data_IF_652263883791
#
_entry.id   IF_652263883791
#
_cell.length_a   1.000
_cell.length_b   1.000
_cell.length_c   1.000
_cell.angle_alpha   90.00
_cell.angle_beta   90.00
_cell.angle_gamma   90.00
#
_symmetry.space_group_name_H-M   'P 1'
#
loop_
_entity.id
_entity.type
_entity.pdbx_description
1 polymer ?
#
# COMPACT_ATOMS: atom_id res chain seq x y z
N UNK A 1 -4.02 -11.52 -5.79
CA UNK A 1 -3.98 -10.17 -5.09
C UNK A 1 -4.14 -11.28 -3.77
N UNK A 2 -3.04 -10.75 -2.45
CA UNK A 2 -2.75 -11.20 -1.81
C UNK A 2 -3.65 -10.58 -0.47
N UNK A 3 -3.81 -10.88 1.11
CA UNK A 3 -4.96 -10.51 1.95
C UNK A 3 -4.70 -11.02 3.09
N UNK A 4 -4.44 -10.60 4.49
CA UNK A 4 -4.14 -11.42 5.63
C UNK A 4 -5.70 -11.95 5.91
N UNK A 5 -5.42 -12.54 6.95
CA UNK A 5 -6.38 -13.67 7.32
C UNK A 5 -7.78 -13.13 8.01
N UNK A 6 -7.99 -11.81 8.59
CA UNK A 6 -8.93 -11.67 9.46
C UNK A 6 -9.96 -11.81 8.60
N UNK A 7 -10.13 -11.54 7.68
CA UNK A 7 -11.50 -11.76 6.81
C UNK A 7 -12.01 -12.77 5.92
N UNK A 8 -10.73 -13.99 5.77
CA UNK A 8 -10.93 -15.05 4.55
C UNK A 8 -12.19 -15.98 5.18
N UNK A 9 -12.91 -15.84 6.20
CA UNK A 9 -14.27 -16.74 6.14
C UNK A 9 -15.43 -16.06 4.98
N UNK A 10 -15.22 -16.66 4.07
CA UNK A 10 -16.04 -16.63 2.68
C UNK A 10 -15.58 -15.94 1.63
N UNK A 11 -13.73 -16.21 1.93
CA UNK A 11 -12.87 -15.71 0.83
C UNK A 11 -13.22 -17.14 -0.15
N UNK A 12 -13.11 -17.13 -1.49
CA UNK A 12 -12.85 -18.11 -2.62
C UNK A 12 -11.61 -18.49 -2.27
N UNK A 13 -11.63 -19.73 -2.56
CA UNK A 13 -9.88 -20.63 -1.65
C UNK A 13 -9.41 -20.06 -2.87
N UNK A 14 -8.78 -19.41 -3.35
CA UNK A 14 -8.08 -19.06 -4.64
C UNK A 14 -6.86 -17.73 -3.96
N UNK A 15 -7.70 -17.06 -3.03
CA UNK A 15 -6.36 -16.11 -2.98
C UNK A 15 -5.57 -16.18 -1.39
N UNK A 16 -4.09 -16.10 -1.48
CA UNK A 16 -2.73 -16.53 -0.51
C UNK A 16 -3.21 -15.36 0.63
N UNK A 17 -2.47 -15.59 1.66
CA UNK A 17 -2.43 -14.95 2.67
C UNK A 17 -1.11 -14.46 2.37
N UNK A 18 -1.05 -13.26 3.06
CA UNK A 18 0.39 -12.00 2.42
C UNK A 18 1.38 -12.92 3.56
N UNK A 19 1.07 -13.49 4.53
CA UNK A 19 2.41 -14.47 5.25
C UNK A 19 2.66 -15.52 4.20
N UNK A 20 1.77 -16.40 4.22
CA UNK A 20 2.33 -17.50 2.64
C UNK A 20 2.69 -16.78 1.38
N UNK A 21 2.41 -15.83 1.24
CA UNK A 21 3.05 -15.07 0.12
C UNK A 21 4.31 -14.92 0.30
N UNK A 22 4.60 -14.28 1.67
CA UNK A 22 6.10 -13.82 1.62
C UNK A 22 6.86 -14.88 2.24
N UNK A 23 6.56 -16.19 2.48
CA UNK A 23 6.99 -17.32 3.04
C UNK A 23 7.49 -18.20 1.81
N UNK A 24 6.72 -17.98 0.44
CA UNK A 24 6.73 -18.76 -0.87
C UNK A 24 7.72 -17.71 -1.51
N UNK A 25 7.82 -16.32 -1.35
CA UNK A 25 9.06 -15.45 -2.08
C UNK A 25 9.96 -16.04 -1.40
N UNK A 26 10.52 -16.12 -0.16
CA UNK A 26 11.59 -16.61 0.48
C UNK A 26 12.60 -17.97 -0.09
N UNK A 27 11.06 -18.77 0.03
CA UNK A 27 11.71 -20.33 -0.34
C UNK A 27 11.80 -20.45 -2.05
N UNK A 28 11.65 -18.90 -2.64
CA UNK A 28 12.05 -19.10 -4.01
C UNK A 28 13.26 -18.63 -4.36
N UNK A 29 13.93 -17.69 -3.06
CA UNK A 29 15.22 -17.01 -2.67
C UNK A 29 16.33 -17.65 -3.25
N UNK A 30 17.07 -17.15 -3.92
CA UNK A 30 18.50 -18.21 -4.73
C UNK A 30 19.10 -17.50 -4.36
N UNK A 31 19.86 -15.74 -4.59
CA UNK A 31 20.60 -14.95 -4.63
C UNK A 31 20.60 -13.83 -3.71
N UNK A 32 19.29 -13.20 -3.87
CA UNK A 32 18.97 -11.79 -2.68
C UNK A 32 17.72 -11.87 -2.66
N UNK A 33 17.59 -11.04 -1.40
CA UNK A 33 16.49 -10.71 -0.87
C UNK A 33 16.11 -8.88 -0.51
N UNK A 34 16.25 -8.16 -1.02
CA UNK A 34 15.69 -6.56 -0.62
C UNK A 34 14.61 -6.48 0.03
N UNK A 35 14.17 -5.69 1.08
CA UNK A 35 13.35 -5.14 1.83
C UNK A 35 13.13 -3.86 1.92
N UNK A 36 12.33 -3.00 1.55
CA UNK A 36 12.00 -1.56 2.20
C UNK A 36 10.57 -1.10 2.94
N UNK A 37 10.72 -1.00 4.16
CA UNK A 37 10.31 -0.87 5.36
C UNK A 37 9.90 0.50 5.41
N UNK A 38 9.25 0.86 6.57
CA UNK A 38 8.52 1.66 6.96
C UNK A 38 9.43 0.90 8.97
N UNK A 39 9.00 0.07 9.45
CA UNK A 39 9.74 -0.57 10.81
C UNK A 39 9.51 -2.12 10.42
N UNK A 40 10.31 -2.68 11.71
CA UNK A 40 10.23 -4.45 11.86
C UNK A 40 9.89 -4.80 13.00
N UNK A 41 8.84 -5.30 13.29
CA UNK A 41 8.19 -6.23 14.51
C UNK A 41 7.75 -7.11 13.97
N UNK A 42 8.22 -8.34 13.47
CA UNK A 42 7.85 -9.28 13.04
C UNK A 42 7.76 -10.91 14.47
N UNK A 43 7.43 -10.05 15.67
CA UNK A 43 7.43 -11.05 16.95
C UNK A 43 6.46 -10.02 18.06
N UNK A 44 5.66 -10.49 18.29
CA UNK A 44 4.86 -9.67 19.18
C UNK A 44 5.59 -9.44 20.66
N UNK A 45 6.57 -9.89 20.84
CA UNK A 45 7.28 -9.25 21.81
C UNK A 45 6.61 -9.56 23.35
N UNK A 46 5.96 -8.07 24.17
CA UNK A 46 5.21 -8.25 25.21
C UNK A 46 3.54 -8.99 24.96
N UNK A 47 3.70 -9.07 23.06
CA UNK A 47 2.25 -9.39 23.00
C UNK A 47 1.64 -10.75 22.53
N UNK A 48 3.20 -11.22 22.58
CA UNK A 48 3.34 -12.80 21.84
C UNK A 48 2.71 -14.00 22.41
N UNK A 49 1.51 -13.81 21.22
CA UNK A 49 0.58 -15.12 21.67
C UNK A 49 0.71 -16.09 20.30
N UNK A 50 -0.89 -16.95 20.31
CA UNK A 50 -0.53 -17.50 19.15
C UNK A 50 -0.91 -16.82 17.97
N UNK A 51 -1.25 -15.12 17.57
CA UNK A 51 -1.47 -14.03 16.67
C UNK A 51 0.01 -14.01 16.19
N UNK A 52 1.12 -14.32 16.65
CA UNK A 52 2.45 -13.71 15.78
C UNK A 52 2.88 -15.02 15.63
N UNK A 53 2.71 -16.00 15.42
CA UNK A 53 3.34 -17.61 14.89
C UNK A 53 3.38 -17.00 13.37
N UNK A 54 3.02 -16.32 12.68
CA UNK A 54 3.21 -16.13 11.30
C UNK A 54 4.19 -15.31 11.08
N UNK A 55 4.49 -14.07 11.48
CA UNK A 55 5.56 -13.43 12.00
C UNK A 55 6.50 -14.00 12.18
N UNK A 56 6.36 -15.06 13.30
CA UNK A 56 8.12 -15.42 13.98
C UNK A 56 8.38 -16.71 12.66
N UNK A 57 7.06 -17.43 12.13
CA UNK A 57 7.90 -17.60 10.79
C UNK A 57 8.75 -17.32 9.71
N UNK A 58 8.31 -16.00 9.10
CA UNK A 58 8.38 -15.46 8.68
C UNK A 58 10.12 -15.07 8.82
N UNK A 59 9.70 -14.40 10.18
CA UNK A 59 11.29 -13.90 10.69
C UNK A 59 12.23 -14.99 10.70
N UNK A 60 11.73 -16.47 11.29
CA UNK A 60 13.16 -17.98 11.06
C UNK A 60 13.33 -18.33 9.52
N UNK A 61 12.70 -17.84 9.05
CA UNK A 61 13.02 -17.67 7.59
C UNK A 61 13.99 -16.75 6.96
N UNK A 62 13.61 -15.50 7.13
CA UNK A 62 14.79 -14.33 7.08
C UNK A 62 16.27 -14.44 7.63
N UNK A 63 15.90 -14.74 9.06
CA UNK A 63 17.39 -15.29 9.41
C UNK A 63 18.11 -16.44 9.18
N UNK A 64 17.37 -17.69 8.52
CA UNK A 64 17.86 -18.60 7.77
C UNK A 64 17.97 -18.29 6.43
N UNK A 65 18.23 -16.87 5.75
CA UNK A 65 19.43 -16.79 4.47
C UNK A 65 20.58 -16.97 3.90
N UNK A 66 21.46 -16.72 5.38
CA UNK A 66 22.59 -16.37 4.79
C UNK A 66 23.44 -17.97 4.67
N UNK A 67 22.84 -18.92 5.49
CA UNK A 67 23.28 -20.38 5.34
C UNK A 67 22.70 -20.99 4.12
N UNK A 68 21.39 -20.44 3.48
CA UNK A 68 21.07 -20.54 1.76
C UNK A 68 22.35 -19.84 0.78
N UNK A 69 23.03 -19.48 1.44
CA UNK A 69 23.85 -18.21 0.64
C UNK A 69 23.30 -17.15 -0.32
N UNK A 70 22.03 -16.77 0.40
CA UNK A 70 21.06 -15.36 -0.11
C UNK A 70 21.12 -14.45 0.65
N UNK A 71 21.48 -13.54 0.08
CA UNK A 71 22.07 -12.29 0.51
C UNK A 71 20.22 -11.25 0.87
N UNK A 72 20.40 -10.94 2.32
CA UNK A 72 19.20 -9.75 2.80
C UNK A 72 19.48 -8.85 3.03
N UNK A 73 19.06 -7.46 2.27
CA UNK A 73 19.15 -6.32 2.12
C UNK A 73 18.40 -5.56 2.65
N UNK A 74 18.40 -4.67 3.71
CA UNK A 74 16.61 -4.42 4.41
C UNK A 74 17.06 -2.71 4.45
N UNK A 75 16.13 -2.20 3.52
CA UNK A 75 16.61 -0.35 3.89
C UNK A 75 15.01 0.32 5.06
N UNK A 76 15.32 0.67 5.95
CA UNK A 76 14.63 0.82 6.91
C UNK A 76 14.71 2.42 7.20
N UNK A 77 13.48 3.05 7.78
CA UNK A 77 13.03 4.21 8.12
C UNK A 77 14.51 4.57 9.22
N UNK A 78 14.92 5.75 9.34
CA UNK A 78 15.26 6.18 9.98
C UNK A 78 14.53 7.75 11.14
N UNK A 79 14.29 7.61 12.34
CA UNK A 79 14.58 6.54 13.51
C UNK A 79 13.91 5.44 13.60
N UNK A 80 14.45 4.18 14.07
CA UNK A 80 13.29 3.26 14.12
C UNK A 80 12.80 3.59 15.50
N UNK A 81 11.41 2.93 15.38
CA UNK A 81 10.84 2.80 16.82
C UNK A 81 11.28 1.60 17.83
N UNK A 82 11.77 0.63 16.70
CA UNK A 82 12.60 -0.33 17.60
C UNK A 82 13.12 -1.24 16.93
N UNK A 83 14.84 -1.40 17.02
CA UNK A 83 16.04 -1.90 16.29
C UNK A 83 15.52 -3.61 16.92
N UNK A 84 15.34 -3.91 17.46
CA UNK A 84 15.31 -5.86 18.16
C UNK A 84 15.81 -6.44 16.76
N UNK A 85 14.52 -6.18 16.17
CA UNK A 85 14.11 -7.57 15.37
C UNK A 85 15.68 -7.39 13.79
N UNK A 86 15.90 -5.99 13.24
CA UNK A 86 16.81 -5.73 12.29
C UNK A 86 18.11 -5.61 13.34
N UNK A 87 18.21 -5.73 14.51
CA UNK A 87 19.58 -5.75 14.97
C UNK A 87 19.88 -7.36 15.06
N UNK A 88 18.88 -8.24 15.38
CA UNK A 88 19.09 -9.58 15.20
C UNK A 88 19.00 -10.36 13.77
N UNK A 89 18.52 -9.98 13.12
CA UNK A 89 18.80 -9.91 10.98
C UNK A 89 20.47 -9.74 10.91
N UNK A 90 20.59 -8.27 11.37
CA UNK A 90 22.07 -7.95 11.55
C UNK A 90 23.27 -8.84 11.75
N UNK A 91 22.65 -9.41 13.00
CA UNK A 91 23.69 -10.48 13.77
C UNK A 91 23.25 -11.86 12.92
N UNK A 92 22.68 -12.18 12.13
CA UNK A 92 22.25 -13.37 11.42
C UNK A 92 23.06 -13.17 10.33
N UNK A 93 23.04 -11.77 10.06
CA UNK A 93 24.13 -11.53 8.54
C UNK A 93 23.45 -10.58 7.33
N UNK A 94 22.18 -9.75 8.19
CA UNK A 94 21.44 -9.10 7.17
C UNK A 94 22.39 -7.72 6.82
N UNK A 95 22.37 -7.30 5.72
CA UNK A 95 22.56 -6.47 5.82
C UNK A 95 21.42 -4.69 5.92
N UNK A 96 21.27 -4.12 6.89
CA UNK A 96 20.62 -2.98 7.21
C UNK A 96 21.30 -1.88 7.07
N UNK A 97 20.39 -0.65 6.47
CA UNK A 97 20.34 0.57 6.37
C UNK A 97 19.10 1.45 6.83
N UNK A 98 19.50 2.23 7.78
CA UNK A 98 18.64 3.23 7.98
C UNK A 98 18.53 4.50 7.26
N UNK A 99 17.56 4.54 6.65
CA UNK A 99 17.49 5.76 5.74
C UNK A 99 16.40 6.85 6.28
N UNK A 100 17.10 7.72 6.58
CA UNK A 100 16.61 9.53 6.72
C UNK A 100 16.14 10.32 5.84
N UNK A 101 14.78 9.95 5.83
CA UNK A 101 14.15 10.92 5.12
C UNK A 101 13.71 12.13 5.28
N UNK A 102 14.08 12.33 6.88
CA UNK A 102 13.58 13.69 7.84
C UNK A 102 14.48 14.75 7.18
N UNK A 103 15.84 14.18 6.94
CA UNK A 103 16.91 15.70 6.08
C UNK A 103 16.73 15.43 4.91
N UNK A 104 16.10 14.99 4.33
CA UNK A 104 15.94 15.46 2.92
C UNK A 104 14.37 15.51 2.31
N UNK A 105 13.84 15.16 2.85
CA UNK A 105 12.03 15.55 2.43
C UNK A 105 11.01 15.95 3.51
N UNK A 106 11.77 16.22 4.59
CA UNK A 106 10.86 16.11 5.77
C UNK A 106 9.73 14.98 6.07
N UNK A 107 10.24 14.10 5.72
CA UNK A 107 9.30 13.07 5.99
C UNK A 107 9.70 11.54 6.33
N UNK A 108 9.02 10.30 5.75
CA UNK A 108 9.86 8.41 5.97
C UNK A 108 9.78 8.39 4.87
N UNK A 109 10.53 6.81 5.29
CA UNK A 109 9.78 5.74 4.54
C UNK A 109 8.72 4.81 4.61
N UNK A 110 7.66 4.80 3.76
CA UNK A 110 6.57 4.19 4.41
C UNK A 110 6.30 3.04 3.13
N UNK A 111 7.41 2.96 2.32
CA UNK A 111 7.08 2.11 1.11
C UNK A 111 7.10 0.47 1.60
N UNK A 112 6.46 -0.59 1.43
CA UNK A 112 6.44 -1.65 2.21
C UNK A 112 6.83 -2.84 0.14
N UNK A 113 8.17 -3.23 0.74
CA UNK A 113 8.55 -3.78 -0.74
C UNK A 113 9.49 -4.89 -0.48
N UNK A 114 9.08 -6.11 -1.06
CA UNK A 114 9.91 -7.03 -1.13
C UNK A 114 10.46 -6.95 -2.52
N UNK A 115 11.69 -7.51 -2.96
CA UNK A 115 12.22 -7.85 -4.16
C UNK A 115 13.40 -8.97 -3.99
N UNK A 116 13.12 -10.18 -4.73
CA UNK A 116 13.58 -11.27 -5.05
C UNK A 116 14.43 -11.20 -5.89
N UNK A 117 15.49 -11.82 -5.82
CA UNK A 117 16.61 -12.19 -6.96
C UNK A 117 15.96 -11.56 -8.24
N UNK A 118 15.40 -10.09 -8.07
CA UNK A 118 15.20 -8.89 -8.91
C UNK A 118 14.20 -9.92 -10.26
N UNK A 119 13.76 -11.01 -9.71
CA UNK A 119 12.35 -11.74 -10.37
C UNK A 119 11.14 -11.44 -10.44
N UNK A 120 11.63 -11.71 -8.82
CA UNK A 120 9.84 -11.82 -7.91
C UNK A 120 9.66 -10.03 -6.73
N UNK A 121 9.21 -9.76 -6.93
CA UNK A 121 8.38 -8.88 -5.80
C UNK A 121 7.50 -9.19 -4.95
N UNK A 122 7.23 -8.31 -3.96
CA UNK A 122 6.01 -8.18 -2.93
C UNK A 122 5.22 -6.24 -2.99
N UNK A 123 4.50 -5.82 -3.33
CA UNK A 123 4.08 -4.56 -2.78
C UNK A 123 2.44 -4.69 -2.65
N UNK A 124 2.74 -3.79 -1.56
CA UNK A 124 1.16 -3.74 -0.80
C UNK A 124 1.43 -3.15 0.75
N UNK A 125 0.50 -2.88 1.29
CA UNK A 125 -0.18 -2.24 2.54
C UNK A 125 0.55 -2.45 3.76
N UNK A 126 0.84 -4.03 3.74
CA UNK A 126 0.96 -4.59 5.05
C UNK A 126 2.91 -4.37 5.42
N UNK A 127 3.30 -3.60 7.12
CA UNK A 127 3.87 -2.88 7.54
C UNK A 127 4.76 -4.65 7.32
N UNK A 128 5.94 -4.55 8.12
CA UNK A 128 7.08 -5.80 8.30
C UNK A 128 6.69 -6.13 9.92
N UNK A 129 5.50 -6.53 10.09
CA UNK A 129 4.92 -6.46 11.65
C UNK A 129 3.99 -7.61 11.76
N UNK A 130 3.96 -8.64 12.40
CA UNK A 130 2.92 -9.48 12.93
C UNK A 130 1.34 -9.11 12.95
N UNK A 131 1.32 -7.74 13.39
CA UNK A 131 -0.09 -7.24 13.33
C UNK A 131 -0.64 -7.31 12.01
N UNK A 132 0.30 -6.76 10.87
CA UNK A 132 -0.03 -6.87 9.50
C UNK A 132 -0.22 -8.51 8.80
N UNK A 133 -0.07 -9.11 9.77
CA UNK A 133 -0.17 -10.83 9.27
C UNK A 133 -0.66 -11.30 9.65
N UNK A 134 -2.09 -10.75 10.93
CA UNK A 134 -2.62 -11.34 11.48
C UNK A 134 -4.05 -10.84 12.48
N UNK A 135 -3.52 -9.63 12.32
CA UNK A 135 -4.54 -8.56 13.52
C UNK A 135 -4.97 -7.30 12.81
N UNK A 136 -4.52 -6.83 11.44
CA UNK A 136 -4.77 -5.65 10.51
C UNK A 136 -4.96 -6.32 8.80
N UNK A 137 -6.23 -5.93 8.49
CA UNK A 137 -7.04 -5.96 6.88
C UNK A 137 -5.60 -5.30 6.16
N UNK A 138 -4.95 -6.15 5.34
CA UNK A 138 -4.17 -5.37 4.38
C UNK A 138 -4.31 -6.30 3.34
N UNK A 139 -4.05 -5.52 2.25
CA UNK A 139 -4.15 -5.67 0.58
C UNK A 139 -2.50 -5.68 -0.09
N UNK A 140 -2.18 -6.75 -0.87
CA UNK A 140 -0.71 -6.67 -1.65
C UNK A 140 -1.03 -7.56 -2.90
N UNK A 141 0.28 -7.41 -3.45
CA UNK A 141 0.35 -7.94 -4.31
C UNK A 141 1.54 -8.57 -4.79
N UNK A 142 2.28 -10.22 -4.86
CA UNK A 142 2.79 -10.83 -5.09
C UNK A 142 2.86 -11.61 -6.50
N UNK A 143 4.00 -10.51 -6.73
CA UNK A 143 4.84 -11.14 -8.99
C UNK A 143 5.38 -11.95 -8.68
N UNK A 144 5.63 -12.71 -9.93
CA UNK A 144 6.14 -14.32 -9.35
C UNK A 144 6.58 -14.10 -10.96
N UNK A 145 7.95 -14.77 -11.22
CA UNK A 145 8.73 -15.10 -11.94
C UNK A 145 8.08 -13.94 -13.57
N UNK A 146 8.35 -12.83 -13.15
CA UNK A 146 8.29 -11.53 -14.06
C UNK A 146 9.39 -10.53 -13.90
N UNK A 147 10.82 -11.00 -14.21
CA UNK A 147 12.35 -9.91 -13.76
C UNK A 147 11.77 -8.69 -14.64
N UNK A 148 11.35 -8.39 -16.04
CA UNK A 148 11.18 -6.96 -16.20
C UNK A 148 10.64 -6.12 -14.71
N UNK A 149 9.57 -6.39 -14.43
CA UNK A 149 9.02 -5.57 -13.41
C UNK A 149 9.67 -5.75 -11.87
N UNK A 150 10.13 -6.74 -11.58
CA UNK A 150 10.81 -6.53 -10.47
C UNK A 150 12.16 -5.82 -10.72
N UNK A 151 12.70 -5.96 -11.84
CA UNK A 151 14.44 -5.61 -11.87
C UNK A 151 13.54 -3.93 -11.68
N UNK A 152 13.04 -3.69 -12.20
CA UNK A 152 12.26 -2.18 -11.92
C UNK A 152 11.93 -1.52 -10.78
N UNK A 153 11.35 -2.42 -9.88
CA UNK A 153 10.91 -2.28 -8.42
C UNK A 153 12.08 -2.44 -7.77
N UNK A 154 13.29 -3.07 -7.86
CA UNK A 154 14.53 -3.21 -7.69
C UNK A 154 15.44 -1.89 -7.73
N UNK A 155 15.00 -1.19 -8.94
CA UNK A 155 15.87 0.41 -8.85
C UNK A 155 15.00 1.42 -8.22
N UNK A 156 13.81 0.94 -7.23
CA UNK A 156 13.17 1.91 -6.39
C UNK A 156 13.80 1.72 -5.24
N UNK A 157 14.10 0.25 -4.43
CA UNK A 157 15.04 -0.51 -3.51
C UNK A 157 16.18 0.11 -3.99
N UNK A 158 16.80 0.68 -4.49
CA UNK A 158 18.05 1.07 -5.02
C UNK A 158 18.27 2.45 -4.68
N UNK A 159 17.01 3.29 -4.47
CA UNK A 159 17.33 4.78 -4.38
C UNK A 159 17.36 4.77 -2.77
N UNK A 160 16.54 4.03 -1.95
CA UNK A 160 16.35 4.33 -0.33
C UNK A 160 17.98 3.26 -0.09
N UNK A 161 18.42 2.63 -0.83
CA UNK A 161 19.70 2.06 -0.36
C UNK A 161 20.91 2.87 -0.60
N UNK A 162 20.92 3.75 -1.90
CA UNK A 162 21.58 4.90 -1.88
C UNK A 162 21.62 5.87 -0.64
N UNK A 163 20.54 6.25 -0.33
CA UNK A 163 20.50 7.38 0.71
C UNK A 163 20.83 7.19 1.72
N UNK A 164 20.10 5.53 2.57
CA UNK A 164 20.76 4.90 3.68
C UNK A 164 22.20 5.09 3.71
N UNK A 165 23.08 4.79 2.59
CA UNK A 165 24.40 4.48 2.55
C UNK A 165 25.27 5.87 2.64
N UNK A 166 24.29 7.14 2.35
CA UNK A 166 25.03 8.10 2.15
C UNK A 166 24.85 8.95 3.30
N UNK A 167 26.53 9.75 3.94
CA UNK A 167 26.40 9.94 5.53
C UNK A 167 26.32 11.68 5.39
N UNK A 168 26.26 12.37 4.85
CA UNK A 168 25.51 13.47 4.73
C UNK A 168 24.00 14.04 4.80
N UNK A 169 22.99 13.16 4.33
CA UNK A 169 21.42 13.53 4.44
C UNK A 169 21.14 14.58 3.05
N UNK A 170 22.04 14.20 2.19
CA UNK A 170 22.02 14.89 0.89
C UNK A 170 22.18 13.85 -0.48
N UNK A 171 20.63 14.60 -1.01
CA UNK A 171 20.15 13.97 -2.55
C UNK A 171 21.99 14.36 -3.37
N UNK A 172 22.11 13.09 -4.67
CA UNK A 172 23.07 13.36 -4.92
C UNK A 172 22.27 14.93 -6.38
N UNK A 173 23.29 15.29 -7.10
CA UNK A 173 22.18 16.08 -8.08
C UNK A 173 22.15 15.53 -9.25
N UNK A 174 22.30 13.97 -9.38
CA UNK A 174 21.31 13.42 -10.36
C UNK A 174 21.76 12.05 -10.12
N UNK A 175 20.34 10.93 -9.88
CA UNK A 175 20.72 9.46 -9.59
C UNK A 175 21.90 8.77 -10.91
N UNK A 176 22.23 7.83 -10.43
CA UNK A 176 23.29 6.71 -11.35
C UNK A 176 21.72 6.28 -12.32
N UNK A 177 22.63 6.13 -13.37
CA UNK A 177 21.44 5.82 -14.67
C UNK A 177 20.79 4.72 -14.44
N UNK A 178 21.60 3.58 -14.08
CA UNK A 178 21.13 2.17 -13.34
C UNK A 178 20.14 2.09 -12.40
N UNK A 179 20.20 3.53 -11.81
CA UNK A 179 18.49 3.82 -11.08
C UNK A 179 17.16 4.32 -12.06
N UNK A 180 17.39 4.10 -12.79
CA UNK A 180 16.22 5.03 -13.54
C UNK A 180 15.06 4.51 -13.96
N UNK A 181 13.81 4.82 -14.29
CA UNK A 181 12.79 4.13 -13.96
C UNK A 181 12.88 2.74 -15.41
N UNK A 182 12.41 1.63 -15.40
CA UNK A 182 12.24 0.57 -16.61
C UNK A 182 10.54 1.04 -17.31
N UNK A 183 9.84 1.71 -16.27
CA UNK A 183 8.40 1.62 -16.36
C UNK A 183 7.65 3.09 -15.95
N UNK A 184 6.91 4.03 -17.10
CA UNK A 184 6.11 4.69 -16.52
C UNK A 184 4.54 4.70 -17.15
N UNK A 185 4.17 5.86 -16.58
CA UNK A 185 2.55 6.10 -17.25
C UNK A 185 2.85 6.69 -19.26
N UNK A 186 3.73 6.81 -19.32
CA UNK A 186 4.03 7.12 -21.24
C UNK A 186 4.66 5.77 -21.50
N UNK A 187 5.63 5.62 -20.65
CA UNK A 187 6.04 3.86 -21.07
C UNK A 187 5.65 3.03 -20.55
N UNK A 188 4.30 2.34 -20.50
CA UNK A 188 4.24 1.17 -19.25
C UNK A 188 5.23 -0.15 -20.20
N UNK A 189 5.05 -1.11 -19.21
CA UNK A 189 5.93 -2.46 -19.76
C UNK A 189 4.52 -3.01 -19.99
N UNK A 190 4.71 -3.86 -21.45
CA UNK A 190 3.48 -4.41 -21.84
C UNK A 190 3.98 -5.83 -21.56
N UNK A 191 3.17 -6.91 -20.65
CA UNK A 191 3.50 -8.48 -20.19
C UNK A 191 2.53 -8.78 -19.99
N UNK A 192 2.10 -10.07 -19.40
CA UNK A 192 1.30 -11.50 -19.14
C UNK A 192 1.10 -11.27 -17.71
N UNK A 193 -0.11 -11.01 -16.86
CA UNK A 193 -0.35 -11.17 -15.24
C UNK A 193 -1.56 -12.13 -15.87
N UNK A 194 -0.99 -13.38 -14.65
CA UNK A 194 -1.79 -14.43 -15.03
C UNK A 194 -2.07 -14.89 -16.67
N UNK A 195 -1.52 -14.27 -17.52
CA UNK A 195 -2.00 -14.85 -18.73
C UNK A 195 -2.54 -13.93 -19.86
N UNK A 196 -3.04 -12.81 -18.84
CA UNK A 196 -3.61 -12.08 -19.88
C UNK A 196 -2.82 -10.89 -19.94
N UNK A 197 -2.93 -10.39 -21.04
CA UNK A 197 -2.15 -8.78 -21.35
C UNK A 197 -2.37 -7.99 -20.81
N UNK A 198 -1.53 -7.00 -20.23
CA UNK A 198 -0.96 -6.22 -18.98
C UNK A 198 -0.63 -4.92 -20.04
N UNK A 199 -1.01 -3.91 -19.72
CA UNK A 199 -0.07 -2.65 -19.39
C UNK A 199 0.81 -2.36 -17.87
N UNK A 200 1.55 -1.98 -18.04
CA UNK A 200 1.93 -2.24 -15.92
C UNK A 200 3.35 -1.50 -15.80
N UNK A 201 3.02 -0.86 -15.11
CA UNK A 201 4.41 0.49 -14.32
C UNK A 201 3.91 0.52 -12.97
N UNK A 202 5.42 0.91 -12.15
CA UNK A 202 5.42 1.53 -10.81
C UNK A 202 5.42 2.99 -10.97
N UNK A 203 5.21 3.60 -10.12
CA UNK A 203 5.08 4.55 -9.55
C UNK A 203 5.57 5.28 -8.08
N UNK A 204 6.03 6.40 -7.83
CA UNK A 204 6.84 6.77 -6.36
C UNK A 204 6.38 8.17 -6.00
N UNK A 205 6.67 8.22 -4.61
CA UNK A 205 6.79 9.58 -4.47
C UNK A 205 7.76 9.78 -3.03
N UNK A 206 8.22 10.53 -2.46
CA UNK A 206 8.02 12.24 -3.55
C UNK A 206 8.40 12.08 -4.38
N UNK A 207 8.57 12.97 -5.79
CA UNK A 207 9.00 13.49 -6.48
C UNK A 207 10.29 13.67 -6.29
N UNK A 208 10.67 14.18 -5.33
CA UNK A 208 12.11 14.79 -5.09
C UNK A 208 13.23 13.73 -5.09
N UNK A 209 13.03 12.30 -4.67
CA UNK A 209 14.17 11.69 -4.45
C UNK A 209 13.87 10.41 -5.66
N UNK A 210 12.83 11.07 -6.67
CA UNK A 210 12.34 9.69 -7.51
C UNK A 210 13.50 10.00 -8.80
N UNK A 211 14.02 8.72 -9.24
CA UNK A 211 14.94 8.97 -10.24
C UNK A 211 14.38 9.14 -11.95
N UNK A 212 15.17 9.43 -12.90
CA UNK A 212 14.51 9.88 -13.81
C UNK A 212 13.61 8.68 -14.95
N UNK A 213 12.72 9.19 -15.01
CA UNK A 213 11.24 8.80 -15.64
C UNK A 213 10.41 7.72 -15.10
N UNK A 214 10.76 7.78 -13.71
CA UNK A 214 9.57 7.15 -12.85
C UNK A 214 8.52 8.56 -12.86
N UNK A 215 7.14 7.78 -13.07
CA UNK A 215 5.61 8.19 -12.62
C UNK A 215 5.72 8.64 -11.21
N UNK A 216 5.05 9.98 -11.30
CA UNK A 216 5.16 10.52 -10.02
C UNK A 216 3.56 9.67 -9.51
N UNK A 217 3.34 9.57 -7.98
CA UNK A 217 2.62 8.75 -7.53
C UNK A 217 0.75 9.74 -7.40
N UNK A 218 1.21 10.84 -7.22
CA UNK A 218 0.07 11.44 -7.33
C UNK A 218 -0.71 11.49 -8.39
N UNK A 219 0.39 11.91 -9.49
CA UNK A 219 -0.33 12.05 -10.91
C UNK A 219 -0.86 10.76 -11.40
N UNK A 220 -0.06 10.21 -11.03
CA UNK A 220 -0.45 8.04 -11.34
C UNK A 220 -1.86 8.15 -11.32
N UNK A 221 -2.57 8.40 -9.66
CA UNK A 221 -3.86 8.47 -9.10
C UNK A 221 -4.61 9.32 -9.70
N UNK A 222 -4.57 10.54 -10.29
CA UNK A 222 -5.02 11.39 -10.79
C UNK A 222 -5.39 11.03 -12.35
N UNK A 223 -4.47 10.37 -12.37
CA UNK A 223 -4.38 10.00 -14.29
C UNK A 223 -5.71 9.26 -14.47
N UNK A 224 -5.47 7.83 -13.24
CA UNK A 224 -6.63 6.56 -13.18
C UNK A 224 -7.70 7.28 -12.79
N UNK A 225 -8.04 7.92 -11.93
CA UNK A 225 -9.19 8.59 -11.85
C UNK A 225 -9.90 9.46 -13.06
N UNK A 226 -8.97 9.82 -13.80
CA UNK A 226 -9.17 10.58 -15.35
C UNK A 226 -9.86 9.71 -16.24
N UNK A 227 -9.12 8.82 -16.02
CA UNK A 227 -9.49 7.32 -17.33
C UNK A 227 -10.68 7.05 -16.97
N UNK A 228 -11.15 6.43 -15.97
CA UNK A 228 -12.20 5.84 -15.68
C UNK A 228 -13.46 6.57 -16.16
N UNK A 229 -14.06 5.70 -16.77
CA UNK A 229 -15.84 5.94 -17.49
C UNK A 229 -17.03 5.11 -16.65
N UNK A 230 -17.59 4.56 -15.82
CA UNK A 230 -18.06 3.69 -15.45
C UNK A 230 -18.25 4.59 -14.05
N UNK A 231 -17.03 3.10 -13.61
CA UNK A 231 -16.88 3.49 -11.56
C UNK A 231 -15.24 3.41 -11.55
N UNK A 232 -15.41 3.83 -10.42
CA UNK A 232 -14.49 4.35 -9.28
C UNK A 232 -14.73 3.96 -8.00
N UNK A 233 -13.91 2.72 -7.38
CA UNK A 233 -13.84 2.06 -6.19
C UNK A 233 -12.57 2.06 -5.19
N UNK A 234 -12.57 2.85 -3.86
CA UNK A 234 -11.49 3.12 -3.21
C UNK A 234 -11.31 2.90 -1.86
N UNK A 235 -10.16 1.73 -1.88
CA UNK A 235 -10.61 0.99 -0.19
C UNK A 235 -8.89 1.82 0.48
N UNK A 236 -9.03 2.73 1.72
CA UNK A 236 -7.96 3.26 2.02
C UNK A 236 -8.32 3.59 3.25
N UNK A 237 -7.06 3.69 4.29
CA UNK A 237 -6.92 3.71 5.93
C UNK A 237 -7.48 5.37 6.02
N UNK A 238 -6.85 6.24 5.17
CA UNK A 238 -7.12 7.62 5.31
C UNK A 238 -7.30 8.70 4.42
N UNK A 239 -8.33 8.84 4.10
CA UNK A 239 -8.81 10.09 2.68
C UNK A 239 -8.85 11.33 3.43
N UNK A 240 -7.74 12.59 3.68
CA UNK A 240 -7.68 13.99 4.41
C UNK A 240 -7.01 14.95 3.26
N UNK A 241 -8.59 15.52 2.52
CA UNK A 241 -7.82 16.29 1.63
C UNK A 241 -6.50 17.68 2.52
N UNK A 242 -6.14 17.25 3.57
CA UNK A 242 -5.09 18.21 3.93
C UNK A 242 -3.89 17.98 4.09
N UNK A 243 -2.55 18.64 4.83
CA UNK A 243 -1.70 18.24 5.37
C UNK A 243 -2.04 17.55 6.51
N UNK A 244 -1.31 16.85 6.64
CA UNK A 244 -1.44 16.14 8.20
C UNK A 244 0.00 16.11 9.03
N UNK A 245 1.13 16.32 8.67
CA UNK A 245 2.69 16.66 9.42
C UNK A 245 3.05 18.10 8.94
N UNK A 246 2.20 18.83 8.48
CA UNK A 246 2.74 20.28 8.48
C UNK A 246 2.23 21.04 9.34
N UNK A 247 2.90 21.91 9.73
CA UNK A 247 2.29 23.47 10.24
C UNK A 247 2.60 24.31 9.17
N UNK A 248 1.68 25.73 9.43
CA UNK A 248 0.04 25.16 9.42
C UNK A 248 -0.18 24.35 8.62
N UNK A 249 -1.32 23.78 9.16
CA UNK A 249 -2.50 22.96 8.11
C UNK A 249 -2.46 23.21 6.86
N UNK A 250 -2.24 23.02 5.68
CA UNK A 250 -2.76 23.30 4.45
C UNK A 250 -4.07 22.31 3.86
N UNK A 251 -4.66 22.82 3.04
CA UNK A 251 -6.16 22.74 2.50
C UNK A 251 -4.91 21.84 1.01
N UNK A 252 -5.58 20.87 0.68
CA UNK A 252 -5.01 20.11 -0.49
C UNK A 252 -5.77 19.55 -1.13
N UNK A 253 -6.45 19.95 -1.89
CA UNK A 253 -7.95 19.24 -2.82
C UNK A 253 -7.42 18.36 -3.93
N UNK A 254 -6.40 17.80 -4.19
CA UNK A 254 -5.79 17.13 -5.33
C UNK A 254 -6.64 16.20 -5.95
N UNK A 255 -6.91 15.14 -4.83
CA UNK A 255 -7.56 13.70 -4.98
C UNK A 255 -9.46 14.37 -4.89
N UNK A 256 -9.28 14.94 -3.90
CA UNK A 256 -10.87 15.36 -3.73
C UNK A 256 -11.71 15.92 -5.07
N UNK A 257 -11.00 17.18 -5.94
CA UNK A 257 -11.59 17.21 -6.65
C UNK A 257 -11.65 16.72 -8.07
N UNK A 258 -10.09 16.16 -8.23
CA UNK A 258 -10.58 14.94 -8.89
C UNK A 258 -11.89 13.65 -9.05
N UNK A 259 -12.33 13.61 -7.65
CA UNK A 259 -13.31 12.49 -7.66
C UNK A 259 -14.78 13.25 -7.70
N UNK A 260 -14.63 14.83 -6.85
CA UNK A 260 -16.27 15.18 -7.40
C UNK A 260 -16.24 15.70 -8.67
N UNK A 261 -14.83 16.26 -9.60
CA UNK A 261 -14.97 15.69 -10.97
C UNK A 261 -15.95 14.68 -11.93
N UNK A 262 -15.14 13.69 -11.60
CA UNK A 262 -15.78 12.31 -11.73
C UNK A 262 -16.59 12.18 -11.69
N UNK A 263 -17.50 12.46 -10.83
CA UNK A 263 -19.25 11.86 -10.26
C UNK A 263 -19.91 12.89 -10.96
N UNK A 264 -19.80 14.26 -10.93
CA UNK A 264 -20.43 15.44 -10.76
C UNK A 264 -20.25 15.92 -12.67
N UNK A 265 -19.10 15.69 -12.86
CA UNK A 265 -19.04 16.16 -14.52
C UNK A 265 -19.29 15.39 -15.31
N UNK A 266 -18.39 14.11 -14.77
CA UNK A 266 -18.36 12.45 -15.86
C UNK A 266 -19.23 11.45 -16.03
N UNK A 267 -20.25 11.57 -14.47
CA UNK A 267 -21.64 10.33 -14.00
C UNK A 267 -20.57 9.21 -13.87
N UNK A 268 -19.36 9.38 -13.76
CA UNK A 268 -18.88 7.94 -12.99
C UNK A 268 -19.17 7.90 -11.89
N UNK A 269 -19.65 6.09 -11.44
CA UNK A 269 -20.31 6.19 -9.93
C UNK A 269 -18.83 5.99 -9.12
N UNK A 270 -18.57 6.98 -7.80
CA UNK A 270 -18.02 6.83 -7.00
C UNK A 270 -18.00 5.91 -5.91
N UNK A 271 -17.81 4.91 -4.95
CA UNK A 271 -17.60 4.74 -4.11
C UNK A 271 -16.35 4.60 -2.95
N UNK A 272 -16.02 5.28 -1.78
CA UNK A 272 -15.24 5.20 -1.45
C UNK A 272 -15.51 4.18 0.45
N UNK A 273 -14.45 3.38 0.21
CA UNK A 273 -14.16 2.06 1.71
C UNK A 273 -13.67 2.50 2.73
N UNK A 274 -13.45 3.45 3.18
CA UNK A 274 -12.68 4.28 4.45
C UNK A 274 -12.87 3.74 5.86
N UNK A 275 -11.34 3.28 6.30
CA UNK A 275 -11.70 2.64 7.41
C UNK A 275 -11.97 3.77 8.61
N UNK A 276 -12.10 3.20 9.98
CA UNK A 276 -12.86 3.05 11.28
C UNK A 276 -12.21 2.43 12.14
N UNK A 277 -11.33 3.60 13.26
CA UNK A 277 -10.95 3.11 14.02
C UNK A 277 -10.33 3.87 14.76
N UNK A 278 -9.88 3.83 16.08
CA UNK A 278 -9.34 4.67 17.25
C UNK A 278 -8.37 6.02 16.75
N UNK A 279 -7.83 5.52 15.39
CA UNK A 279 -6.50 6.70 15.14
C UNK A 279 -7.13 7.39 14.02
N UNK A 280 -8.75 7.01 13.73
CA UNK A 280 -8.92 7.87 12.36
C UNK A 280 -8.55 9.36 12.88
N UNK A 281 -8.58 10.19 12.03
CA UNK A 281 -8.51 11.35 12.00
C UNK A 281 -9.83 12.37 12.14
N UNK A 282 -10.25 12.60 12.85
CA UNK A 282 -11.76 13.49 13.14
C UNK A 282 -11.80 14.39 12.04
N UNK A 283 -11.37 15.18 11.24
CA UNK A 283 -11.51 16.07 10.34
C UNK A 283 -11.85 15.09 9.15
N UNK A 284 -10.92 13.50 9.15
CA UNK A 284 -11.68 13.29 7.94
C UNK A 284 -13.15 13.17 7.48
N UNK A 285 -14.00 12.98 8.47
CA UNK A 285 -15.56 12.85 8.17
C UNK A 285 -16.02 13.77 7.89
N UNK A 286 -15.72 15.03 8.03
CA UNK A 286 -16.18 16.32 7.73
C UNK A 286 -16.08 16.38 6.06
N UNK A 287 -14.70 15.89 5.63
CA UNK A 287 -14.54 16.14 4.11
C UNK A 287 -15.55 14.63 3.48
N UNK A 288 -15.34 13.67 4.37
CA UNK A 288 -16.14 12.39 3.71
C UNK A 288 -17.41 12.79 3.30
N UNK A 289 -18.28 13.23 4.68
CA UNK A 289 -19.83 13.96 4.53
C UNK A 289 -19.58 14.88 3.77
N UNK A 290 -19.15 15.71 3.38
CA UNK A 290 -19.12 17.22 1.86
C UNK A 290 -19.00 16.32 0.87
N UNK A 291 -18.65 15.26 0.66
CA UNK A 291 -19.47 14.55 -0.58
C UNK A 291 -20.16 13.71 -0.82
N UNK A 292 -20.78 13.98 0.05
CA UNK A 292 -22.21 13.07 0.15
C UNK A 292 -23.44 14.11 -0.09
N UNK A 293 -22.96 15.20 0.11
CA UNK A 293 -23.93 15.90 0.04
C UNK A 293 -24.11 16.62 -1.35
N UNK A 294 -23.33 16.19 -2.29
CA UNK A 294 -22.66 15.90 -3.99
C UNK A 294 -24.31 15.02 -4.20
N UNK A 295 -24.35 14.02 -3.71
CA UNK A 295 -25.69 13.54 -3.92
C UNK A 295 -26.97 13.49 -3.66
N UNK A 296 -27.36 15.35 -3.67
CA UNK A 296 -28.37 16.16 -3.65
C UNK A 296 -29.64 15.91 -4.88
N UNK A 297 -30.11 16.20 -5.04
CA UNK A 297 -31.37 16.37 -6.19
C UNK A 297 -30.70 17.29 -7.30
N UNK A 298 -30.19 18.27 -6.81
CA UNK A 298 -29.65 19.20 -7.86
C UNK A 298 -28.23 18.98 -8.37
N UNK A 299 -27.93 18.07 -7.80
CA UNK A 299 -26.26 17.79 -8.50
C UNK A 299 -26.42 16.37 -8.74
N UNK A 300 -27.01 15.49 -8.98
CA UNK A 300 -26.84 14.02 -8.82
C UNK A 300 -25.77 13.22 -8.97
N UNK A 301 -24.87 13.73 -8.07
CA UNK A 301 -23.36 13.07 -8.19
C UNK A 301 -23.39 11.72 -7.52
N UNK A 302 -23.34 10.53 -8.17
CA UNK A 302 -23.16 8.95 -7.85
C UNK A 302 -21.90 9.39 -6.77
N UNK A 303 -21.80 9.57 -5.63
CA UNK A 303 -20.73 9.44 -4.54
C UNK A 303 -21.22 8.76 -3.24
N UNK A 304 -20.94 7.31 -3.17
CA UNK A 304 -21.10 6.85 -1.75
C UNK A 304 -19.73 6.63 -1.16
N UNK A 305 -20.45 6.94 0.40
CA UNK A 305 -19.20 6.61 1.25
C UNK A 305 -19.89 5.25 2.12
N UNK A 306 -18.64 4.40 2.87
CA UNK A 306 -18.54 3.32 3.75
C UNK A 306 -17.75 3.44 4.53
N UNK A 307 -17.64 3.69 6.11
CA UNK A 307 -16.79 2.96 6.44
C UNK A 307 -16.67 1.77 6.99
N UNK A 308 -15.12 1.12 7.21
CA UNK A 308 -14.81 0.19 7.55
C UNK A 308 -14.68 -0.33 8.85
N UNK A 309 -15.27 -0.92 9.53
CA UNK A 309 -14.76 -1.34 11.06
C UNK A 309 -14.61 -2.94 11.47
N UNK A 310 -13.57 -2.92 11.48
CA UNK A 310 -12.80 -4.38 12.09
C UNK A 310 -13.07 -4.73 13.06
N UNK A 311 -14.57 -6.22 13.19
CA UNK A 311 -14.86 -6.35 14.48
C UNK A 311 -14.00 -6.60 15.17
N UNK A 312 -14.29 -6.59 17.06
CA UNK A 312 -12.40 -6.95 17.56
C UNK A 312 -13.29 -7.16 18.66
N UNK A 313 -12.85 -8.45 19.54
CA UNK A 313 -12.85 -8.67 21.38
C UNK A 313 -12.69 -7.68 22.07
N UNK A 314 -12.50 -7.82 23.32
CA UNK A 314 -11.84 -6.50 24.57
C UNK A 314 -10.35 -6.81 24.30
N UNK A 315 -10.41 -8.50 24.61
CA UNK A 315 -8.79 -8.37 24.12
C UNK A 315 -8.16 -8.26 23.14
N UNK A 316 -8.48 -8.49 21.83
CA UNK A 316 -7.74 -7.96 20.44
C UNK A 316 -7.81 -6.32 20.46
N UNK A 317 -8.64 -5.89 21.50
CA UNK A 317 -8.78 -3.57 21.41
C UNK A 317 -7.39 -3.98 22.02
N UNK A 318 -6.84 -4.52 23.15
CA UNK A 318 -5.55 -4.22 23.80
C UNK A 318 -4.35 -3.92 23.01
N UNK A 319 -4.64 -4.90 22.12
CA UNK A 319 -3.22 -5.18 20.73
C UNK A 319 -3.35 -3.44 20.21
N UNK A 320 -2.11 -2.51 20.28
CA UNK A 320 -2.10 -1.47 20.00
C UNK A 320 -1.76 -1.07 18.29
N UNK A 321 -2.54 -0.69 17.64
CA UNK A 321 -2.65 -0.16 16.12
C UNK A 321 -2.79 -1.53 15.31
N UNK A 322 -4.19 -2.28 16.00
CA UNK A 322 -4.42 -3.76 14.98
C UNK A 322 -6.14 -2.61 14.81
N UNK A 323 -6.67 -4.22 14.58
CA UNK A 323 -7.69 -4.01 14.15
C UNK A 323 -8.44 -2.97 12.91
N UNK A 324 -7.84 -2.66 12.11
CA UNK A 324 -8.16 -1.45 11.44
C UNK A 324 -8.03 -2.06 9.58
N UNK A 325 -8.96 -1.30 9.07
CA UNK A 325 -8.58 -1.87 7.43
C UNK A 325 -7.35 -0.26 6.66
N UNK A 326 -6.45 -1.46 6.66
CA UNK A 326 -4.60 -0.75 6.57
C UNK A 326 -4.99 -0.82 5.08
N UNK A 327 -6.25 -0.74 3.78
CA UNK A 327 -6.10 -0.97 2.63
C UNK A 327 -5.60 -0.05 1.84
N UNK A 328 -4.48 0.45 0.34
CA UNK A 328 -4.77 1.69 0.24
C UNK A 328 -4.63 1.00 -1.68
N UNK A 329 -5.92 0.99 -2.07
CA UNK A 329 -6.32 0.99 -3.68
C UNK A 329 -7.39 1.20 -3.99
N UNK A 330 -7.31 1.51 -5.23
CA UNK A 330 -8.48 2.14 -6.30
C UNK A 330 -8.73 0.93 -7.60
N UNK A 331 -9.74 0.88 -7.70
CA UNK A 331 -9.99 -0.55 -9.16
C UNK A 331 -11.00 0.89 -9.32
N UNK A 332 -11.24 1.16 -11.13
CA UNK A 332 -11.65 1.28 -12.17
C UNK A 332 -12.03 0.29 -12.94
N UNK A 333 -13.38 0.47 -13.78
CA UNK A 333 -13.26 0.02 -15.21
C UNK A 333 -12.78 -0.70 -15.92
N UNK A 334 -11.46 -0.03 -15.87
CA UNK A 334 -10.06 -0.09 -16.70
C UNK A 334 -9.09 -0.60 -16.01
N UNK A 335 -8.55 0.17 -15.04
CA UNK A 335 -7.59 0.18 -14.20
C UNK A 335 -7.72 -0.50 -13.00
N UNK A 336 -6.52 -1.52 -12.57
CA UNK A 336 -6.45 -1.43 -10.87
C UNK A 336 -4.90 -0.92 -10.81
N UNK A 337 -5.24 0.01 -9.58
CA UNK A 337 -3.83 1.08 -9.01
C UNK A 337 -3.53 0.25 -7.31
N UNK A 338 -2.63 -0.16 -6.82
CA UNK A 338 -2.21 -0.50 -5.53
C UNK A 338 -0.76 0.03 -5.04
N UNK A 339 -0.84 0.79 -3.79
CA UNK A 339 0.39 1.35 -3.42
C UNK A 339 0.41 1.40 -1.87
N UNK A 340 0.98 1.98 -1.16
CA UNK A 340 1.41 2.03 -0.12
C UNK A 340 1.20 3.39 1.33
N UNK A 341 0.65 4.19 0.22
CA UNK A 341 0.13 5.91 0.75
C UNK A 341 -0.82 6.17 1.44
N UNK A 342 -1.52 6.28 2.09
CA UNK A 342 -2.61 7.35 3.08
C UNK A 342 -2.87 8.73 1.87
N UNK A 343 -4.19 8.71 1.70
CA UNK A 343 -4.65 9.58 0.88
C UNK A 343 -4.67 10.60 1.33
N UNK A 344 -3.34 11.49 1.74
CA UNK A 344 -3.66 13.01 2.36
C UNK A 344 -1.86 13.49 1.82
N UNK A 345 -1.25 15.19 1.49
CA UNK A 345 -0.58 15.54 1.50
C UNK A 345 0.68 15.20 1.60
N UNK A 346 1.16 14.70 2.37
CA UNK A 346 2.49 14.56 3.06
C UNK A 346 2.84 13.27 2.84
N UNK A 347 1.73 12.33 2.41
CA UNK A 347 2.23 10.97 1.79
C UNK A 347 2.76 11.21 0.13
N UNK A 348 2.59 12.02 -0.71
CA UNK A 348 2.72 12.25 -1.99
C UNK A 348 3.67 13.21 -1.89
N UNK A 349 4.07 14.49 -0.82
CA UNK A 349 5.07 15.38 -1.26
C UNK A 349 6.42 15.29 -0.02
N UNK A 350 6.43 14.53 0.69
CA UNK A 350 7.61 14.64 1.64
C UNK A 350 7.68 12.63 1.94
N UNK A 351 6.60 12.18 2.05
CA UNK A 351 6.78 10.46 2.66
C UNK A 351 7.43 9.56 1.47
N UNK A 352 8.00 9.03 1.39
CA UNK A 352 8.19 7.65 0.35
C UNK A 352 7.68 6.68 0.19
N UNK A 353 6.58 6.53 -0.76
CA UNK A 353 6.02 5.46 -1.02
C UNK A 353 5.68 5.16 -2.77
N UNK A 354 4.87 3.92 -2.55
CA UNK A 354 5.32 3.35 -4.28
C UNK A 354 3.69 2.76 -4.26
N UNK A 355 3.26 2.59 -5.57
CA UNK A 355 2.04 2.35 -6.59
C UNK A 355 2.60 1.85 -7.48
N UNK A 356 1.70 0.59 -7.96
CA UNK A 356 1.84 -0.45 -9.16
C UNK A 356 0.34 -0.06 -9.83
N UNK A 357 0.94 0.55 -11.09
CA UNK A 357 -0.95 0.42 -12.14
C UNK A 357 -0.60 -0.96 -12.63
N UNK A 358 -1.99 -1.25 -12.77
CA UNK A 358 -2.32 -2.80 -13.88
C UNK A 358 -3.21 -2.17 -14.78
N UNK A 359 -3.39 -2.40 -16.05
CA UNK A 359 -4.29 -2.18 -16.91
C UNK A 359 -4.61 -3.23 -18.06
N UNK A 360 -5.56 -4.13 -18.18
CA UNK A 360 -6.15 -4.97 -18.52
C UNK A 360 -7.00 -4.54 -19.80
N UNK A 361 -7.19 -3.49 -19.83
CA UNK A 361 -8.42 -2.95 -20.43
C UNK A 361 -8.80 -3.24 -22.04
N UNK A 362 -9.66 -4.17 -22.41
CA UNK A 362 -9.84 -4.88 -24.06
C UNK A 362 -8.85 -6.30 -24.36
N UNK A 363 -8.44 -6.75 -23.31
CA UNK A 363 -7.64 -7.40 -23.52
C UNK A 363 -8.83 -8.85 -23.37
N UNK A 364 -8.21 -10.11 -24.32
CA UNK A 364 -9.06 -11.12 -24.35
C UNK A 364 -8.48 -11.81 -23.12
N UNK A 365 -9.68 -12.54 -22.57
CA UNK A 365 -9.70 -13.32 -21.41
C UNK A 365 -10.28 -14.75 -21.21
N UNK A 366 -9.01 -15.13 -21.43
CA UNK A 366 -9.16 -17.15 -21.89
C UNK A 366 -10.33 -17.88 -20.76
N UNK A 367 -10.80 -18.83 -21.32
CA UNK A 367 -11.37 -19.40 -20.19
C UNK A 367 -10.22 -19.81 -18.79
N UNK A 368 -10.78 -19.64 -18.10
CA UNK A 368 -10.44 -19.83 -17.03
C UNK A 368 -8.68 -19.00 -16.12
N UNK A 369 -9.00 -17.50 -17.39
CA UNK A 369 -7.99 -16.51 -16.72
C UNK A 369 -9.01 -15.81 -15.91
N UNK A 370 -8.42 -14.76 -15.22
CA UNK A 370 -8.79 -13.79 -13.99
C UNK A 370 -7.79 -12.47 -14.41
N UNK A 371 -8.49 -11.15 -15.11
CA UNK A 371 -7.98 -10.35 -14.66
C UNK A 371 -7.01 -9.81 -12.81
N UNK A 372 -6.38 -9.04 -12.54
CA UNK A 372 -6.17 -8.10 -11.83
C UNK A 372 -7.45 -6.95 -11.24
N UNK A 373 -7.95 -6.76 -12.23
CA UNK A 373 -8.53 -5.63 -12.20
C UNK A 373 -9.86 -6.60 -11.52
N UNK A 374 -10.44 -7.30 -11.97
CA UNK A 374 -11.67 -8.38 -11.46
C UNK A 374 -11.25 -8.58 -10.40
N UNK A 375 -10.44 -9.57 -10.04
CA UNK A 375 -9.70 -9.95 -8.63
C UNK A 375 -10.04 -8.82 -7.44
N UNK A 376 -9.34 -7.65 -8.15
CA UNK A 376 -9.60 -6.33 -6.87
C UNK A 376 -10.80 -5.62 -7.08
N UNK A 377 -11.52 -5.76 -8.20
CA UNK A 377 -13.25 -5.13 -8.10
C UNK A 377 -14.14 -5.65 -6.85
N UNK A 378 -13.83 -7.51 -7.23
CA UNK A 378 -14.43 -8.57 -6.52
C UNK A 378 -13.72 -8.33 -5.01
N UNK A 379 -13.23 -8.34 -4.71
CA UNK A 379 -12.21 -7.53 -3.35
C UNK A 379 -13.12 -6.51 -2.75
N UNK A 380 -12.67 -5.30 -3.41
CA UNK A 380 -13.58 -3.92 -3.09
C UNK A 380 -15.13 -4.65 -3.05
N UNK A 381 -16.12 -5.53 -3.44
CA UNK A 381 -17.41 -5.67 -3.90
C UNK A 381 -18.07 -6.92 -2.78
N UNK A 382 -16.92 -7.57 -2.35
CA UNK A 382 -16.93 -8.35 -1.02
C UNK A 382 -16.96 -7.28 0.05
N UNK A 383 -15.98 -6.55 0.41
CA UNK A 383 -15.42 -5.88 2.22
C UNK A 383 -17.00 -5.07 1.56
N UNK A 384 -17.33 -4.29 0.72
CA UNK A 384 -18.25 -2.95 0.37
C UNK A 384 -19.82 -3.69 1.26
N UNK A 385 -20.18 -4.71 0.59
CA UNK A 385 -21.44 -5.45 0.80
C UNK A 385 -20.91 -6.03 1.99
N UNK A 386 -20.52 -6.01 3.21
CA UNK A 386 -19.59 -7.05 4.03
C UNK A 386 -20.16 -6.54 5.59
N UNK A 387 -20.76 -7.24 6.69
CA UNK A 387 -21.71 -6.40 8.13
C UNK A 387 -20.22 -5.37 8.52
N UNK A 388 -19.04 -5.73 7.71
CA UNK A 388 -17.81 -4.69 8.51
C UNK A 388 -17.69 -3.10 7.99
N UNK A 389 -19.29 -3.14 6.55
CA UNK A 389 -19.05 -1.40 5.81
C UNK A 389 -20.26 -0.77 6.31
N UNK A 390 -20.39 -0.03 7.36
CA UNK A 390 -21.66 0.95 7.49
C UNK A 390 -21.56 1.72 6.56
N UNK A 391 -22.92 2.29 6.45
CA UNK A 391 -23.08 3.73 5.65
C UNK A 391 -22.51 4.79 7.04
N UNK A 392 -21.79 5.88 6.09
CA UNK A 392 -21.53 7.22 6.51
C UNK A 392 -22.85 8.16 6.59
N UNK A 393 -23.67 8.40 8.04
CA UNK A 393 -24.30 9.89 7.72
C UNK A 393 -23.86 11.13 7.77
N UNK A 394 -24.87 12.06 6.99
CA UNK A 394 -24.75 13.48 6.87
C UNK A 394 -24.55 14.00 8.75
N UNK A 395 -25.46 13.91 9.43
CA UNK A 395 -25.32 14.06 10.89
C UNK A 395 -24.89 13.48 11.67
N UNK A 396 -23.59 12.50 11.34
CA UNK A 396 -23.02 11.71 12.37
C UNK A 396 -22.03 12.78 12.90
N UNK A 397 -21.65 12.98 14.06
CA UNK A 397 -20.92 13.92 14.96
C UNK A 397 -19.26 12.87 15.44
N UNK A 398 -19.73 11.03 15.69
CA UNK A 398 -19.34 10.36 16.43
C UNK A 398 -18.90 9.01 15.32
N UNK A 399 -18.60 9.18 14.57
CA UNK A 399 -18.41 8.56 13.27
C UNK A 399 -17.72 6.73 13.50
N UNK A 400 -16.82 7.00 14.50
CA UNK A 400 -15.69 6.07 14.92
C UNK A 400 -15.82 5.92 16.18
N UNK A 401 -15.74 4.49 17.18
CA UNK A 401 -15.49 4.56 18.06
C UNK A 401 -14.42 5.04 18.94
N UNK A 402 -14.59 6.28 19.40
CA UNK A 402 -13.29 6.89 20.27
C UNK A 402 -12.84 6.10 21.65
N UNK A 403 -11.67 5.91 21.55
CA UNK A 403 -10.99 5.06 22.70
C UNK A 403 -11.07 6.73 23.62
N UNK A 404 -10.93 6.12 25.34
CA UNK A 404 -10.66 7.17 26.38
C UNK A 404 -9.44 7.41 25.85
N UNK A 405 -9.99 9.42 26.05
CA UNK A 405 -8.62 10.24 26.00
C UNK A 405 -7.58 10.06 26.73
#
# INVERSE_FOLDING_TARGET
VSLSPLLAQGSPPSRQSIADSWLRLLDKANSSVQIAAFYFTLRGGKFADSSDSQGRLVFEQLKGLKSKGVKLQIAVNAPQTSSEDTAELAAAGAEVREVDLQAVTGGIVHTKLWVVDQKHFYLGSANMDWRSLSQVKEVGLSVEDCSCLAQDAARIFGLYWSIGGASKGSLPPYWPARLSALSSSQNPLRLKLNGVPAQVYLSSAPPQISARGRSDDLSTILSVIGDARSFIHISVMDYLPLSQYTEPLRFWPAIDSALRAAACTRGVQVRLLVSCWKHSPAAMFPFLQSLLVLGSPQLKCDINVKMFTVASTAEQMKIPFARVNHAKYMVTDRVVYIGTSNWSENYFTQTAGVGLVVNQTGSVVERGQETLQSQAEELFLRDWMSQYASRLSLDDMDVCPRGPH
#
